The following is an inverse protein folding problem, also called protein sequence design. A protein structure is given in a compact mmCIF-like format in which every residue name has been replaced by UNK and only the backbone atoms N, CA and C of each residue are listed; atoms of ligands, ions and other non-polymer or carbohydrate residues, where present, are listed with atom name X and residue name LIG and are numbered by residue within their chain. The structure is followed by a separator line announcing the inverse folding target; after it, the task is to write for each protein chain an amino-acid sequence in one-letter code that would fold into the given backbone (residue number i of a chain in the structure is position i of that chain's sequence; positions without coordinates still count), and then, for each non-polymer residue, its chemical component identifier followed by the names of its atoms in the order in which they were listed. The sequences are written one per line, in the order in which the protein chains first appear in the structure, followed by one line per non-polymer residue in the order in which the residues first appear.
data_IF_770169343333
#
_entry.id   IF_770169343333
#
_cell.length_a   1.000
_cell.length_b   1.000
_cell.length_c   1.000
_cell.angle_alpha   90.00
_cell.angle_beta   90.00
_cell.angle_gamma   90.00
#
_symmetry.space_group_name_H-M   'P 1'
#
loop_
_entity.id
_entity.type
_entity.pdbx_description
1 polymer ?
#
# COMPACT_ATOMS: atom_id res chain seq x y z
N UNK A 1 7.56 28.38 -15.84
CA UNK A 1 6.40 27.59 -17.09
C UNK A 1 6.41 26.39 -17.40
N UNK A 2 6.73 26.56 -18.56
CA UNK A 2 7.33 25.38 -19.36
C UNK A 2 8.76 25.89 -20.55
N UNK A 3 9.24 24.91 -20.41
CA UNK A 3 10.34 24.51 -22.08
C UNK A 3 10.34 23.27 -22.31
N UNK A 4 10.73 23.11 -23.76
CA UNK A 4 10.56 22.44 -25.12
C UNK A 4 12.07 22.51 -25.84
N UNK A 5 12.43 21.26 -26.00
CA UNK A 5 13.58 20.75 -26.37
C UNK A 5 13.68 20.22 -28.44
N UNK A 6 12.14 20.51 -28.70
CA UNK A 6 11.57 19.77 -30.02
C UNK A 6 12.28 20.21 -31.03
N UNK A 7 12.77 21.47 -31.31
CA UNK A 7 13.40 22.02 -32.78
C UNK A 7 15.08 21.55 -32.49
N UNK A 8 15.81 21.13 -30.94
CA UNK A 8 17.12 20.40 -31.23
C UNK A 8 16.69 18.96 -31.18
N UNK A 9 16.09 18.36 -31.23
CA UNK A 9 15.55 16.78 -31.39
C UNK A 9 14.95 16.88 -33.35
N UNK A 10 14.52 18.10 -33.37
CA UNK A 10 14.21 17.92 -35.04
C UNK A 10 15.15 18.42 -35.93
N UNK A 11 16.71 18.91 -35.25
CA UNK A 11 17.61 19.51 -36.64
C UNK A 11 17.96 18.49 -37.19
N UNK A 12 17.77 17.30 -36.71
CA UNK A 12 18.89 16.37 -37.35
C UNK A 12 18.06 15.48 -38.87
N UNK A 13 17.35 15.13 -38.29
CA UNK A 13 15.97 15.20 -39.13
C UNK A 13 15.78 16.08 -40.66
N UNK A 14 15.18 17.21 -40.29
CA UNK A 14 15.44 18.32 -40.76
C UNK A 14 16.43 19.07 -41.55
N UNK A 15 17.45 18.67 -41.26
CA UNK A 15 18.90 19.32 -41.88
C UNK A 15 19.11 20.81 -41.73
N UNK A 16 18.73 21.15 -40.92
CA UNK A 16 18.33 22.73 -40.23
C UNK A 16 18.86 22.77 -38.87
N UNK A 17 19.33 24.31 -39.07
CA UNK A 17 20.10 25.04 -37.86
C UNK A 17 18.59 24.82 -36.95
N UNK A 18 18.78 24.23 -35.25
CA UNK A 18 17.62 23.98 -34.59
C UNK A 18 16.80 26.06 -34.23
N UNK A 19 18.21 26.49 -33.97
CA UNK A 19 17.33 28.00 -33.79
C UNK A 19 16.12 28.40 -34.80
N UNK A 20 16.86 27.84 -36.06
CA UNK A 20 15.62 28.38 -37.38
C UNK A 20 14.51 27.40 -36.95
N UNK A 21 14.31 26.11 -36.99
CA UNK A 21 13.79 25.33 -36.43
C UNK A 21 12.57 25.90 -35.60
N UNK A 22 13.21 26.62 -34.52
CA UNK A 22 12.50 27.38 -33.48
C UNK A 22 11.36 28.54 -33.74
N UNK A 23 12.64 29.25 -34.62
CA UNK A 23 11.39 30.18 -34.99
C UNK A 23 10.19 29.58 -36.38
N UNK A 24 10.36 28.92 -37.19
CA UNK A 24 9.09 28.46 -37.85
C UNK A 24 8.39 27.86 -36.58
N UNK A 25 8.67 26.99 -35.73
CA UNK A 25 7.55 27.15 -34.58
C UNK A 25 7.21 27.93 -34.03
N UNK A 26 7.60 28.64 -33.33
CA UNK A 26 7.64 29.83 -33.05
C UNK A 26 6.29 30.55 -33.68
N UNK A 27 6.47 31.04 -35.34
CA UNK A 27 5.10 31.40 -35.86
C UNK A 27 4.37 30.58 -36.19
N UNK A 28 4.39 29.05 -35.88
CA UNK A 28 3.79 28.03 -36.24
C UNK A 28 2.58 27.80 -34.66
N UNK A 29 2.56 28.75 -33.50
CA UNK A 29 2.05 28.22 -31.90
C UNK A 29 0.68 28.89 -32.63
N UNK A 30 -0.61 28.71 -32.38
CA UNK A 30 -1.78 29.09 -32.33
C UNK A 30 -1.77 29.39 -30.59
N UNK A 31 -1.87 30.56 -30.11
CA UNK A 31 -2.37 30.78 -28.72
C UNK A 31 -3.47 31.26 -29.07
N UNK A 32 -4.77 30.82 -29.97
CA UNK A 32 -6.20 31.34 -29.36
C UNK A 32 -6.61 30.94 -28.22
N UNK A 33 -6.33 30.89 -27.38
CA UNK A 33 -6.27 30.36 -26.11
C UNK A 33 -5.92 31.56 -25.35
N UNK A 34 -4.98 32.05 -25.59
CA UNK A 34 -4.38 33.27 -25.06
C UNK A 34 -3.81 32.76 -23.37
N UNK A 35 -3.20 31.72 -23.49
CA UNK A 35 -2.34 30.93 -22.29
C UNK A 35 -1.29 31.79 -22.28
N UNK A 36 -0.26 31.80 -23.70
CA UNK A 36 0.91 32.23 -23.30
C UNK A 36 1.14 33.80 -23.23
N UNK A 37 2.21 34.47 -22.11
CA UNK A 37 2.21 35.51 -22.83
C UNK A 37 3.48 35.95 -23.51
N UNK A 38 4.80 35.16 -23.37
CA UNK A 38 5.44 35.23 -24.58
C UNK A 38 6.00 33.76 -24.71
N UNK A 39 6.99 33.69 -25.82
CA UNK A 39 7.67 32.57 -25.91
C UNK A 39 9.28 32.39 -26.29
N UNK A 40 10.15 32.12 -25.64
CA UNK A 40 11.51 33.06 -25.84
C UNK A 40 12.68 31.41 -26.47
N UNK A 41 13.50 32.13 -27.47
CA UNK A 41 14.20 31.22 -28.17
C UNK A 41 15.68 31.11 -27.21
N UNK A 42 16.04 30.43 -26.47
CA UNK A 42 17.37 30.71 -25.99
C UNK A 42 18.20 29.62 -26.45
N UNK A 43 19.32 30.08 -26.02
CA UNK A 43 20.85 28.99 -26.91
C UNK A 43 20.80 28.61 -28.48
N UNK A 44 20.78 27.36 -28.43
CA UNK A 44 21.26 26.63 -29.68
C UNK A 44 19.72 26.71 -30.54
N UNK A 45 18.56 26.48 -29.77
CA UNK A 45 17.34 26.16 -29.94
C UNK A 45 16.25 25.93 -29.23
N UNK A 46 16.10 26.11 -27.59
CA UNK A 46 15.47 26.15 -26.98
C UNK A 46 13.97 26.82 -26.78
N UNK A 47 12.97 25.86 -26.59
CA UNK A 47 11.61 27.32 -26.49
C UNK A 47 11.81 27.30 -25.23
N UNK A 48 11.57 28.32 -24.42
CA UNK A 48 10.78 28.89 -22.83
C UNK A 48 9.36 29.35 -23.15
N UNK A 49 8.74 29.03 -22.54
CA UNK A 49 7.24 29.35 -22.75
C UNK A 49 6.93 30.27 -21.34
N UNK A 50 6.18 31.34 -21.44
CA UNK A 50 5.92 32.23 -19.96
C UNK A 50 3.87 32.02 -19.86
N UNK A 51 3.60 31.69 -19.27
CA UNK A 51 1.94 31.61 -19.11
C UNK A 51 1.89 33.06 -18.40
N UNK A 52 0.41 33.46 -18.91
CA UNK A 52 -0.05 34.62 -18.66
C UNK A 52 -0.28 34.19 -17.28
N UNK A 53 -0.20 35.51 -16.55
CA UNK A 53 -1.12 35.35 -15.09
C UNK A 53 -2.56 35.43 -14.99
N UNK A 54 -2.97 36.24 -15.80
CA UNK A 54 -5.13 35.58 -15.94
C UNK A 54 -5.30 34.60 -16.28
N UNK A 55 -4.35 33.60 -16.41
CA UNK A 55 -4.76 32.26 -16.54
C UNK A 55 -4.82 31.31 -14.84
N UNK A 56 -4.24 32.21 -14.18
CA UNK A 56 -4.56 31.57 -13.09
C UNK A 56 -5.51 31.30 -11.83
N UNK A 57 -6.09 32.99 -12.21
CA UNK A 57 -7.63 33.20 -11.55
C UNK A 57 -8.57 32.13 -11.96
N UNK A 58 -8.85 31.79 -13.35
CA UNK A 58 -10.06 31.04 -13.50
C UNK A 58 -9.66 29.61 -12.81
N UNK A 59 -8.70 29.40 -12.23
CA UNK A 59 -7.95 28.11 -12.05
C UNK A 59 -8.30 28.11 -11.07
N UNK A 60 -7.96 28.79 -9.93
CA UNK A 60 -8.46 29.20 -8.36
C UNK A 60 -9.63 29.05 -7.40
N UNK A 61 -10.55 29.70 -8.60
CA UNK A 61 -12.09 29.65 -8.79
C UNK A 61 -12.62 28.39 -8.99
N UNK A 62 -11.72 27.59 -9.68
CA UNK A 62 -12.16 26.02 -10.46
C UNK A 62 -11.90 25.07 -9.17
N UNK A 63 -10.58 25.39 -8.34
CA UNK A 63 -10.10 24.94 -7.22
C UNK A 63 -11.13 25.23 -6.39
N UNK A 64 -11.92 26.08 -5.90
CA UNK A 64 -12.58 26.29 -4.93
C UNK A 64 -14.20 26.37 -5.18
N UNK A 65 -14.58 26.13 -6.09
CA UNK A 65 -15.97 25.70 -7.01
C UNK A 65 -15.93 24.33 -6.79
N UNK A 66 -14.77 23.72 -6.84
CA UNK A 66 -14.74 21.90 -6.92
C UNK A 66 -14.45 21.06 -5.49
N UNK A 67 -13.67 22.50 -4.62
CA UNK A 67 -13.54 22.07 -3.22
C UNK A 67 -12.70 20.62 -3.12
N UNK A 68 -12.82 19.67 -2.43
CA UNK A 68 -12.02 18.56 -1.69
C UNK A 68 -12.20 17.47 -3.21
N UNK A 69 -13.09 17.73 -3.78
CA UNK A 69 -13.12 16.84 -5.38
C UNK A 69 -12.05 17.47 -6.68
N UNK A 70 -11.10 18.93 -6.03
CA UNK A 70 -10.40 18.89 -6.97
C UNK A 70 -9.55 18.41 -6.74
N UNK A 71 -8.87 17.52 -8.12
CA UNK A 71 -8.14 16.64 -8.71
C UNK A 71 -8.74 15.28 -9.08
N UNK A 72 -9.76 15.12 -8.79
CA UNK A 72 -10.73 13.87 -9.11
C UNK A 72 -10.54 13.67 -10.37
N UNK A 73 -11.23 12.60 -10.75
CA UNK A 73 -11.45 12.21 -12.71
C UNK A 73 -12.50 10.93 -12.71
N UNK A 74 -12.97 11.06 -13.75
CA UNK A 74 -13.48 9.90 -13.75
C UNK A 74 -12.94 9.15 -15.13
N UNK A 75 -11.56 8.67 -14.70
CA UNK A 75 -10.83 8.20 -15.78
C UNK A 75 -11.28 6.79 -15.55
N UNK A 76 -11.27 5.96 -14.77
CA UNK A 76 -11.90 4.61 -13.86
C UNK A 76 -13.39 4.14 -14.59
N UNK A 77 -14.00 5.19 -15.16
CA UNK A 77 -15.51 4.67 -15.24
C UNK A 77 -16.08 4.23 -14.74
N UNK A 78 -16.18 3.75 -13.30
CA UNK A 78 -16.62 2.50 -12.56
C UNK A 78 -16.28 1.09 -13.08
N UNK A 79 -15.23 1.31 -13.32
CA UNK A 79 -14.56 -0.18 -13.75
C UNK A 79 -13.71 -0.57 -11.93
N UNK A 80 -13.84 -2.01 -11.69
CA UNK A 80 -13.90 -2.37 -10.46
C UNK A 80 -12.51 -3.15 -10.51
N UNK A 81 -11.30 -3.11 -9.48
CA UNK A 81 -10.12 -2.82 -9.41
C UNK A 81 -10.02 -3.33 -7.83
N UNK A 82 -9.31 -4.73 -7.93
CA UNK A 82 -9.03 -5.03 -6.26
C UNK A 82 -7.18 -4.85 -6.22
N UNK A 83 -7.11 -3.92 -4.65
CA UNK A 83 -5.98 -4.03 -4.59
C UNK A 83 -5.50 -4.81 -2.93
N UNK A 84 -4.83 -5.81 -3.30
CA UNK A 84 -4.51 -6.63 -2.11
C UNK A 84 -3.11 -5.90 -1.69
N UNK A 85 -2.91 -5.93 -0.14
CA UNK A 85 -1.76 -5.55 0.35
C UNK A 85 -2.11 -5.73 2.05
N UNK A 86 -0.49 -5.47 2.69
CA UNK A 86 -0.09 -5.91 3.71
C UNK A 86 0.33 -7.26 3.90
N UNK A 87 -1.39 -8.01 3.30
CA UNK A 87 -1.21 -9.90 3.38
C UNK A 87 -0.11 -10.67 4.29
N UNK A 88 0.31 -9.85 5.50
CA UNK A 88 1.30 -10.62 6.45
C UNK A 88 0.03 -11.86 7.41
N UNK A 89 1.70 -12.94 7.22
CA UNK A 89 1.05 -13.92 7.61
C UNK A 89 0.54 -13.44 9.26
N UNK A 90 -0.25 -14.08 10.13
CA UNK A 90 -0.77 -13.86 11.19
C UNK A 90 0.31 -14.78 12.67
N UNK A 91 1.32 -14.76 12.35
CA UNK A 91 2.53 -15.57 12.97
C UNK A 91 3.30 -14.25 14.09
N UNK A 92 3.31 -12.88 13.76
CA UNK A 92 3.57 -12.36 14.75
C UNK A 92 2.71 -10.80 14.98
N UNK A 93 3.33 -10.22 15.44
CA UNK A 93 2.42 -8.06 15.23
C UNK A 93 3.47 -7.64 14.33
N UNK A 94 2.36 -6.64 13.42
CA UNK A 94 2.76 -5.38 12.50
C UNK A 94 4.32 -5.24 13.11
N UNK A 95 5.02 -4.69 12.21
CA UNK A 95 6.41 -3.61 12.06
C UNK A 95 6.52 -2.88 11.40
N UNK A 96 7.40 -1.59 11.69
CA UNK A 96 7.27 -0.67 10.51
C UNK A 96 7.43 -0.89 9.08
N UNK A 97 8.00 -2.17 8.45
CA UNK A 97 8.11 -2.63 7.37
C UNK A 97 6.54 -2.75 6.43
N UNK A 98 5.84 -3.24 7.87
CA UNK A 98 4.13 -3.36 7.41
C UNK A 98 3.26 -2.31 6.72
N UNK A 99 3.58 -1.31 7.88
CA UNK A 99 3.26 -0.07 8.35
C UNK A 99 3.85 0.42 6.78
N UNK A 100 4.98 0.43 6.22
CA UNK A 100 4.92 1.08 5.07
C UNK A 100 4.17 0.59 3.76
N UNK A 101 3.84 -0.90 4.12
CA UNK A 101 2.90 -2.00 2.78
C UNK A 101 1.86 -1.29 3.12
N UNK A 102 1.39 -0.46 3.98
CA UNK A 102 0.14 -0.16 4.47
C UNK A 102 -0.46 1.35 4.21
N UNK A 103 0.90 2.07 4.19
CA UNK A 103 0.70 2.95 3.46
C UNK A 103 0.62 3.16 2.33
N UNK A 104 1.30 2.57 1.66
CA UNK A 104 1.34 2.37 -0.24
C UNK A 104 0.04 1.67 -0.79
N UNK A 105 -0.29 0.77 -0.48
CA UNK A 105 -1.14 0.22 -0.82
C UNK A 105 -2.80 0.93 -0.43
N UNK A 106 -3.03 1.70 0.68
CA UNK A 106 -3.68 2.45 0.70
C UNK A 106 -4.37 3.86 0.06
N UNK A 107 -2.89 4.02 -0.05
CA UNK A 107 -2.71 5.62 -0.83
C UNK A 107 -3.16 5.32 -2.36
N UNK A 108 -2.49 4.16 -2.49
CA UNK A 108 -2.78 3.54 -4.43
C UNK A 108 -4.11 3.14 -4.34
N UNK A 109 -4.95 2.66 -3.48
CA UNK A 109 -6.57 2.34 -3.52
C UNK A 109 -7.24 3.78 -3.44
N UNK A 110 -6.74 4.94 -2.45
CA UNK A 110 -7.58 5.97 -2.42
C UNK A 110 -7.29 6.92 -4.08
N UNK A 111 -5.85 6.78 -4.45
CA UNK A 111 -5.87 7.68 -5.62
C UNK A 111 -6.75 6.82 -6.97
N UNK A 112 -6.83 5.98 -6.96
CA UNK A 112 -7.86 4.77 -7.77
C UNK A 112 -9.10 4.87 -7.72
N UNK A 113 -9.83 5.43 -6.55
CA UNK A 113 -11.11 6.21 -6.01
C UNK A 113 -11.23 6.87 -6.33
N UNK A 114 -10.18 7.86 -6.60
CA UNK A 114 -10.03 9.72 -6.69
C UNK A 114 -10.35 9.98 -8.50
N UNK A 115 -9.68 8.54 -9.36
CA UNK A 115 -10.16 9.16 -10.58
C UNK A 115 -10.94 7.67 -11.23
N UNK A 116 -12.13 7.44 -10.40
CA UNK A 116 -13.47 6.81 -10.68
C UNK A 116 -13.41 5.45 -11.12
N UNK A 117 -12.57 4.61 -10.38
CA UNK A 117 -12.40 3.07 -9.84
C UNK A 117 -13.41 3.29 -8.91
N UNK A 118 -14.02 1.87 -9.20
CA UNK A 118 -14.99 0.58 -7.93
C UNK A 118 -13.44 0.25 -7.07
N UNK A 119 -12.92 0.26 -6.48
CA UNK A 119 -12.05 -0.09 -5.35
C UNK A 119 -12.29 -0.79 -4.43
N UNK A 120 -11.84 -2.28 -4.80
CA UNK A 120 -11.69 -3.13 -3.53
C UNK A 120 -10.29 -3.02 -2.56
N UNK A 121 -10.31 -3.11 -1.25
CA UNK A 121 -9.34 -3.13 -0.41
C UNK A 121 -9.04 -4.84 -0.28
N UNK A 122 -8.32 -5.60 -0.23
CA UNK A 122 -8.28 -6.78 0.30
C UNK A 122 -6.97 -7.41 1.18
N UNK A 123 -7.26 -7.87 2.10
CA UNK A 123 -6.35 -8.26 3.15
C UNK A 123 -6.35 -10.05 2.63
N UNK A 124 -5.28 -10.46 2.47
CA UNK A 124 -4.82 -11.76 2.11
C UNK A 124 -4.47 -12.71 3.70
N UNK A 125 -4.92 -13.42 3.97
CA UNK A 125 -4.34 -13.66 5.36
C UNK A 125 -3.83 -15.61 4.76
N UNK A 126 -2.69 -15.75 4.80
CA UNK A 126 -1.75 -16.95 4.68
C UNK A 126 -1.71 -17.68 5.93
N UNK A 127 -2.60 -18.45 6.48
CA UNK A 127 -3.43 -19.03 7.61
C UNK A 127 -3.13 -20.58 7.52
N UNK A 128 -2.07 -21.06 6.67
CA UNK A 128 -1.92 -22.10 6.82
C UNK A 128 -0.12 -22.35 6.49
N UNK A 129 0.19 -23.64 6.19
CA UNK A 129 1.79 -24.16 6.11
C UNK A 129 2.29 -24.26 6.98
N UNK A 130 3.62 -24.19 7.18
CA UNK A 130 4.58 -24.84 8.25
C UNK A 130 4.66 -23.27 9.28
N UNK A 131 4.67 -22.37 9.03
CA UNK A 131 4.87 -21.35 10.11
C UNK A 131 3.76 -21.22 10.63
N UNK A 132 2.69 -21.52 10.54
CA UNK A 132 1.33 -21.87 11.36
C UNK A 132 1.44 -22.64 12.14
N UNK A 133 1.92 -23.84 11.80
CA UNK A 133 2.39 -24.88 12.76
C UNK A 133 3.30 -24.67 14.10
N UNK A 134 4.46 -23.71 13.14
CA UNK A 134 5.65 -23.04 14.30
C UNK A 134 4.99 -22.17 15.17
N UNK A 135 4.09 -21.54 15.29
CA UNK A 135 3.25 -20.66 15.65
C UNK A 135 2.67 -21.20 16.78
N UNK A 136 1.94 -22.24 16.57
CA UNK A 136 0.78 -23.38 17.51
C UNK A 136 1.70 -24.11 18.50
N UNK A 137 3.23 -24.29 17.67
CA UNK A 137 4.42 -25.01 18.57
C UNK A 137 4.90 -24.59 19.70
N UNK A 138 4.84 -22.85 19.07
CA UNK A 138 5.63 -21.82 20.25
C UNK A 138 5.01 -21.56 21.09
N UNK A 139 3.64 -21.61 21.34
CA UNK A 139 2.48 -21.35 22.02
C UNK A 139 2.64 -23.15 23.13
N UNK A 140 2.59 -24.18 22.27
CA UNK A 140 2.78 -24.83 23.36
C UNK A 140 3.69 -24.74 24.11
N UNK A 141 4.94 -24.87 24.03
CA UNK A 141 6.25 -24.50 24.56
C UNK A 141 6.69 -23.64 25.25
N UNK A 142 5.95 -21.72 24.92
CA UNK A 142 5.38 -21.00 26.43
C UNK A 142 4.56 -21.63 27.50
N UNK A 143 3.72 -22.26 26.92
CA UNK A 143 2.50 -22.91 28.01
C UNK A 143 3.08 -24.06 28.70
N UNK A 144 3.63 -24.48 28.31
CA UNK A 144 4.54 -25.90 29.61
C UNK A 144 5.62 -25.16 29.79
N UNK A 145 6.46 -23.87 29.72
CA UNK A 145 7.13 -23.30 30.43
C UNK A 145 6.77 -22.49 31.39
N UNK A 146 5.52 -21.86 31.59
CA UNK A 146 4.91 -21.23 32.28
C UNK A 146 4.17 -22.34 33.80
N UNK A 147 4.15 -23.52 33.42
CA UNK A 147 3.32 -24.33 34.02
C UNK A 147 4.76 -25.21 34.80
N UNK A 148 5.96 -24.34 35.06
CA UNK A 148 7.37 -25.36 35.37
C UNK A 148 7.75 -26.07 34.63
N UNK A 149 7.48 -26.23 33.17
CA UNK A 149 8.04 -27.42 32.73
C UNK A 149 8.85 -27.11 31.52
N UNK A 150 10.31 -27.68 31.80
CA UNK A 150 11.61 -27.49 30.71
C UNK A 150 10.97 -27.79 29.41
N UNK A 151 11.46 -27.05 28.18
CA UNK A 151 11.12 -26.83 27.40
C UNK A 151 11.85 -26.28 26.21
N UNK A 152 12.59 -27.13 25.26
CA UNK A 152 13.49 -26.80 24.10
C UNK A 152 12.60 -26.04 22.92
N UNK A 153 13.15 -24.62 22.53
CA UNK A 153 12.45 -24.59 21.53
C UNK A 153 13.46 -24.68 20.35
N UNK A 154 12.59 -25.92 19.38
CA UNK A 154 13.36 -25.94 17.99
C UNK A 154 13.69 -25.02 16.94
N UNK A 155 14.55 -25.12 15.81
CA UNK A 155 14.74 -24.17 14.94
C UNK A 155 13.07 -24.08 14.11
N UNK A 156 13.46 -22.70 14.11
CA UNK A 156 11.96 -22.04 13.47
C UNK A 156 10.71 -21.80 14.47
N UNK A 157 10.96 -21.82 15.82
CA UNK A 157 9.84 -21.95 16.82
C UNK A 157 10.13 -20.30 17.19
N UNK A 158 8.85 -19.46 16.76
CA UNK A 158 9.20 -17.79 17.58
C UNK A 158 8.96 -17.83 19.02
N UNK A 159 9.83 -17.16 19.89
CA UNK A 159 10.90 -16.88 20.58
C UNK A 159 10.21 -14.96 21.28
N UNK A 160 9.39 -14.56 20.77
CA UNK A 160 9.11 -13.38 20.85
C UNK A 160 8.08 -13.48 22.04
N UNK A 161 8.02 -11.96 23.53
CA UNK A 161 7.15 -11.80 24.64
C UNK A 161 5.56 -12.30 24.15
N UNK A 162 5.56 -11.88 22.76
CA UNK A 162 4.10 -12.00 22.47
C UNK A 162 3.65 -13.35 22.52
N UNK A 163 4.57 -14.55 22.28
CA UNK A 163 4.11 -15.65 22.21
C UNK A 163 3.48 -15.96 22.91
N UNK A 164 4.34 -16.28 24.54
CA UNK A 164 4.43 -16.21 25.83
C UNK A 164 3.29 -15.62 26.53
N UNK A 165 3.20 -14.16 25.89
CA UNK A 165 1.74 -13.22 26.61
C UNK A 165 0.58 -14.27 26.14
N UNK A 166 0.19 -14.55 24.84
CA UNK A 166 -0.72 -15.54 24.15
C UNK A 166 -0.75 -17.28 24.88
N UNK A 167 0.34 -17.65 25.60
CA UNK A 167 0.01 -18.76 26.00
C UNK A 167 -0.02 -18.48 27.49
N UNK A 168 0.05 -17.22 28.04
CA UNK A 168 -0.49 -16.99 29.60
C UNK A 168 -2.38 -16.79 29.32
N UNK A 169 -2.31 -15.94 28.47
CA UNK A 169 -3.93 -15.51 28.45
C UNK A 169 -4.64 -16.95 28.03
N UNK A 170 -4.09 -17.90 27.54
CA UNK A 170 -4.49 -19.03 27.07
C UNK A 170 -4.61 -20.37 28.25
N UNK A 171 -3.63 -20.34 28.92
CA UNK A 171 -4.11 -20.27 30.53
C UNK A 171 -4.46 -20.29 31.46
N UNK A 172 -4.74 -18.67 31.39
CA UNK A 172 -5.67 -18.34 32.45
C UNK A 172 -7.28 -18.93 31.87
N UNK A 173 -7.47 -18.98 30.77
CA UNK A 173 -8.68 -19.39 30.30
C UNK A 173 -8.97 -20.88 30.12
N UNK A 174 -8.14 -21.61 29.81
CA UNK A 174 -8.23 -22.96 29.60
C UNK A 174 -7.56 -23.75 30.86
N UNK A 175 -7.08 -23.31 32.02
CA UNK A 175 -6.56 -23.77 32.96
C UNK A 175 -5.15 -24.75 32.31
N UNK A 176 -4.79 -25.98 32.82
CA UNK A 176 -3.73 -26.46 32.26
C UNK A 176 -3.93 -27.58 31.25
N UNK A 177 -5.71 -27.37 30.67
CA UNK A 177 -5.88 -28.17 29.41
C UNK A 177 -4.75 -29.12 28.65
N UNK A 178 -3.93 -28.32 27.82
CA UNK A 178 -3.05 -28.55 27.11
C UNK A 178 -1.59 -29.17 27.36
N UNK A 179 -1.74 -29.27 28.69
CA UNK A 179 -0.22 -29.91 29.51
C UNK A 179 -0.06 -31.03 28.84
N UNK A 180 -0.54 -31.87 29.18
CA UNK A 180 -0.76 -33.90 29.14
C UNK A 180 -1.63 -33.94 27.72
N UNK A 181 -2.28 -33.34 26.85
CA UNK A 181 -2.61 -33.32 25.28
C UNK A 181 -1.33 -33.59 24.26
N UNK A 182 -1.60 -35.00 23.56
CA UNK A 182 -0.79 -35.03 22.99
C UNK A 182 -0.12 -33.48 21.94
N UNK A 183 0.68 -33.55 21.36
CA UNK A 183 1.22 -32.17 20.78
C UNK A 183 0.50 -32.35 19.35
N UNK A 184 0.10 -33.68 18.52
CA UNK A 184 -0.27 -33.20 17.44
C UNK A 184 -1.49 -32.83 17.62
N UNK A 185 -2.42 -33.42 18.56
CA UNK A 185 -3.53 -32.91 19.29
C UNK A 185 -3.99 -31.22 19.24
N UNK A 186 -3.02 -30.99 20.19
CA UNK A 186 -2.77 -29.49 20.63
C UNK A 186 -2.59 -28.66 19.87
N UNK A 187 -1.42 -28.56 18.43
CA UNK A 187 -0.73 -27.78 18.70
C UNK A 187 -1.89 -27.10 17.14
N UNK A 188 -2.80 -28.29 16.29
CA UNK A 188 -3.89 -27.19 15.56
C UNK A 188 -4.91 -26.56 16.08
N UNK A 189 -5.29 -26.72 17.59
CA UNK A 189 -5.95 -26.12 18.30
C UNK A 189 -5.26 -24.77 18.29
N UNK A 190 -3.82 -25.39 19.38
CA UNK A 190 -3.29 -23.42 19.91
C UNK A 190 -2.73 -22.69 18.92
N UNK A 191 -2.22 -22.98 17.04
CA UNK A 191 -2.15 -22.89 15.86
C UNK A 191 -3.30 -21.61 15.64
N UNK A 192 -4.87 -22.21 15.42
CA UNK A 192 -5.99 -21.51 15.45
C UNK A 192 -6.15 -20.35 15.94
N UNK A 193 -6.25 -20.71 17.60
CA UNK A 193 -6.03 -19.73 18.66
C UNK A 193 -5.08 -18.38 18.43
N UNK A 194 -4.24 -18.64 18.13
CA UNK A 194 -2.62 -17.67 18.24
C UNK A 194 -2.90 -16.89 17.00
N UNK A 195 -3.39 -17.40 15.66
CA UNK A 195 -3.53 -17.07 14.52
C UNK A 195 -4.27 -16.20 14.52
N UNK A 196 -5.78 -16.83 15.47
CA UNK A 196 -7.32 -15.37 15.23
C UNK A 196 -6.18 -14.19 16.17
N UNK A 197 -5.88 -14.58 17.28
CA UNK A 197 -5.67 -13.08 18.08
C UNK A 197 -4.63 -12.77 17.67
N UNK A 198 -3.52 -13.01 16.93
CA UNK A 198 -3.07 -12.24 16.34
C UNK A 198 -3.50 -11.21 15.01
N UNK A 199 -4.30 -12.02 14.09
CA UNK A 199 -4.63 -11.63 13.58
C UNK A 199 -5.77 -10.57 13.91
N UNK A 200 -6.13 -10.45 15.18
CA UNK A 200 -7.51 -9.56 15.25
C UNK A 200 -6.83 -8.07 15.90
N UNK A 201 -5.35 -8.46 16.22
CA UNK A 201 -4.15 -7.22 16.67
C UNK A 201 -3.79 -6.59 15.65
N UNK A 202 -3.60 -7.47 14.27
CA UNK A 202 -3.23 -6.74 12.75
C UNK A 202 -4.14 -5.99 12.35
N UNK A 203 -5.56 -6.57 13.09
CA UNK A 203 -6.77 -5.42 12.32
C UNK A 203 -6.71 -4.17 13.12
N UNK A 204 -6.65 -4.04 14.50
CA UNK A 204 -6.87 -3.43 15.34
C UNK A 204 -5.88 -2.35 15.37
N UNK A 205 -4.60 -2.56 14.70
CA UNK A 205 -3.43 -1.95 14.87
C UNK A 205 -3.36 -0.80 13.36
N UNK A 206 -3.72 -1.91 12.43
CA UNK A 206 -4.44 -1.15 10.92
C UNK A 206 -5.69 -0.43 10.58
N UNK A 207 -6.66 -0.14 11.81
CA UNK A 207 -8.11 0.66 11.65
C UNK A 207 -7.50 2.10 12.58
N UNK A 208 -6.08 1.94 13.70
CA UNK A 208 -5.58 2.59 14.06
C UNK A 208 -5.08 3.81 13.55
N UNK A 209 -4.05 2.76 12.38
CA UNK A 209 -3.54 3.81 10.87
C UNK A 209 -4.21 3.84 10.57
N UNK A 210 -5.55 3.86 10.17
CA UNK A 210 -6.12 4.51 9.17
C UNK A 210 -6.42 3.71 8.04
N UNK A 211 -6.01 2.36 8.19
CA UNK A 211 -6.35 1.87 7.12
C UNK A 211 -7.66 0.68 7.01
N UNK A 212 -8.17 0.78 6.50
CA UNK A 212 -9.39 -0.10 6.36
C UNK A 212 -9.84 -1.33 5.05
N UNK A 213 -9.80 -2.34 5.23
CA UNK A 213 -10.32 -3.55 4.28
C UNK A 213 -11.34 -3.94 4.21
N UNK A 214 -11.93 -4.17 2.87
CA UNK A 214 -13.13 -4.57 2.40
C UNK A 214 -13.63 -6.25 2.93
N UNK A 215 -12.24 -6.47 2.70
CA UNK A 215 -12.65 -7.89 2.93
C UNK A 215 -11.04 -8.58 3.40
N UNK A 216 -11.16 -9.33 4.38
CA UNK A 216 -9.78 -10.43 4.68
C UNK A 216 -10.19 -11.61 4.30
N UNK A 217 -8.98 -12.24 3.97
CA UNK A 217 -9.53 -13.24 2.82
C UNK A 217 -8.49 -14.61 3.30
N UNK A 218 -9.44 -15.78 3.34
CA UNK A 218 -8.41 -16.80 4.15
C UNK A 218 -7.85 -18.14 3.35
N UNK A 219 -6.45 -18.00 3.50
CA UNK A 219 -5.96 -18.92 2.23
C UNK A 219 -6.48 -20.38 3.05
N UNK A 220 -7.08 -20.58 3.84
CA UNK A 220 -7.84 -22.16 4.37
C UNK A 220 -9.40 -22.24 3.21
N UNK A 221 -10.40 -21.49 2.96
CA UNK A 221 -11.16 -21.01 2.12
C UNK A 221 -10.84 -21.14 0.58
N UNK A 222 -9.85 -21.80 0.27
CA UNK A 222 -9.09 -22.20 -0.93
C UNK A 222 -8.91 -23.84 -1.49
N UNK A 223 -9.11 -24.44 -0.24
CA UNK A 223 -8.86 -25.70 0.14
C UNK A 223 -9.81 -26.36 0.57
#
# INVERSE_FOLDING_TARGET
DYASNAAMVLARPARKNPRDIAGILLERIDDSGRILEKVEIAGPGFMNFFIREGCWSPLLKKVEDEGGRYGSSDLGKGRRIQVEFVSANPTGPLHIGHARGAVVGDVVANILAAVGYDVFREYYINDTGNQMNNLGRSVLLRYRELLGRESEFPEGCYKGEYIRDLAAELLKREGERYLDMDPEAAIPLLTTYAGGAILEGIKEDLRRFGVVFDLYFSERELY
#
